data_IF_400630948259
#
_entry.id   IF_400630948259
#
_cell.length_a   1.000
_cell.length_b   1.000
_cell.length_c   1.000
_cell.angle_alpha   90.00
_cell.angle_beta   90.00
_cell.angle_gamma   90.00
#
_symmetry.space_group_name_H-M   'P 1'
#
loop_
_entity.id
_entity.type
_entity.pdbx_description
1 polymer ?
#
# COMPACT_ATOMS: atom_id res chain seq x y z
N UNK A 1 8.16 -6.89 11.54
CA UNK A 1 6.34 -7.68 11.67
C UNK A 1 5.62 -7.29 11.62
N UNK A 2 5.15 -8.09 10.53
CA UNK A 2 3.29 -7.19 10.02
C UNK A 2 2.42 -7.00 10.89
N UNK A 3 1.70 -6.12 10.97
CA UNK A 3 0.74 -5.49 11.61
C UNK A 3 0.13 -6.21 12.38
N UNK A 4 -0.57 -5.97 13.65
CA UNK A 4 -1.44 -7.09 14.14
C UNK A 4 -3.07 -6.77 14.26
N UNK A 5 -3.20 -6.00 13.16
CA UNK A 5 -4.59 -5.49 12.72
C UNK A 5 -4.35 -4.44 11.78
N UNK A 6 -4.94 -4.20 10.62
CA UNK A 6 -5.02 -3.22 9.85
C UNK A 6 -6.35 -2.41 9.51
N UNK A 7 -6.46 -1.45 9.50
CA UNK A 7 -7.49 -0.71 9.53
C UNK A 7 -7.90 0.27 8.53
N UNK A 8 -9.10 0.89 7.52
CA UNK A 8 -9.18 2.03 6.83
C UNK A 8 -10.44 2.64 6.94
N UNK A 9 -10.22 3.70 6.16
CA UNK A 9 -11.46 4.67 6.05
C UNK A 9 -11.86 5.52 5.10
N UNK A 10 -12.26 5.23 4.15
CA UNK A 10 -12.37 6.49 3.20
C UNK A 10 -13.01 7.63 3.51
N UNK A 11 -12.59 8.49 3.22
CA UNK A 11 -12.88 9.71 2.92
C UNK A 11 -13.58 10.75 1.81
N UNK A 12 -13.63 9.71 0.96
CA UNK A 12 -14.19 10.09 -0.45
C UNK A 12 -15.73 10.83 -0.09
N UNK A 13 -16.84 10.10 0.78
CA UNK A 13 -17.79 10.97 0.52
C UNK A 13 -17.74 11.88 2.04
N UNK A 14 -17.16 11.48 3.24
CA UNK A 14 -17.23 12.03 4.66
C UNK A 14 -16.11 13.15 4.67
N UNK A 15 -15.34 13.54 3.81
CA UNK A 15 -14.50 14.35 3.83
C UNK A 15 -12.81 13.55 4.62
N UNK A 16 -11.27 13.54 4.39
CA UNK A 16 -10.29 13.16 5.13
C UNK A 16 -10.61 13.49 6.07
N UNK A 17 -11.01 14.81 7.24
CA UNK A 17 -11.06 14.49 8.60
C UNK A 17 -11.86 13.89 9.15
N UNK A 18 -12.62 13.46 9.01
CA UNK A 18 -13.78 12.11 9.35
C UNK A 18 -13.13 10.91 9.26
N UNK A 19 -12.51 10.64 8.27
CA UNK A 19 -11.76 9.32 8.06
C UNK A 19 -10.21 9.30 9.09
N UNK A 20 -9.80 10.23 8.88
CA UNK A 20 -8.47 10.82 10.52
C UNK A 20 -9.19 10.88 11.48
N UNK A 21 -9.94 10.64 11.90
CA UNK A 21 -10.92 10.72 13.01
C UNK A 21 -11.32 9.55 13.59
N UNK A 22 -11.77 8.56 12.89
CA UNK A 22 -12.04 7.45 13.16
C UNK A 22 -11.11 6.49 13.18
N UNK A 23 -9.99 6.73 12.46
CA UNK A 23 -9.07 5.72 11.98
C UNK A 23 -8.20 6.29 13.83
N UNK A 24 -8.28 7.38 13.83
CA UNK A 24 -7.25 8.18 15.22
C UNK A 24 -7.57 7.26 16.38
N UNK A 25 -9.15 7.66 16.75
CA UNK A 25 -10.33 7.24 17.41
C UNK A 25 -9.80 5.06 17.77
N UNK A 26 -9.94 4.39 16.73
CA UNK A 26 -9.12 3.48 16.66
C UNK A 26 -7.91 3.12 17.32
N UNK A 27 -6.99 3.63 16.67
CA UNK A 27 -5.57 3.26 16.96
C UNK A 27 -5.42 4.00 18.82
N UNK A 28 -6.20 4.91 19.16
CA UNK A 28 -5.76 5.00 20.57
C UNK A 28 -7.02 3.75 21.25
N UNK A 29 -7.80 3.67 20.85
CA UNK A 29 -8.68 2.17 21.55
C UNK A 29 -7.70 1.14 21.89
N UNK A 30 -7.21 0.43 20.18
CA UNK A 30 -6.71 -0.50 20.12
C UNK A 30 -5.10 -0.82 20.18
N UNK A 31 -4.89 0.29 20.20
CA UNK A 31 -3.06 -0.66 19.87
C UNK A 31 -2.23 0.22 21.30
N UNK A 32 -1.58 -0.50 21.66
CA UNK A 32 -0.59 -0.66 22.88
C UNK A 32 0.44 0.83 22.41
N UNK A 33 0.82 1.53 23.72
CA UNK A 33 1.38 2.88 23.70
C UNK A 33 1.14 4.01 22.62
N UNK A 34 -0.05 4.08 22.25
CA UNK A 34 -0.35 5.11 21.71
C UNK A 34 -0.25 6.78 21.90
N UNK A 35 -0.18 6.96 23.51
CA UNK A 35 0.57 8.17 23.64
C UNK A 35 2.06 8.48 23.71
N UNK A 36 2.67 7.71 23.12
CA UNK A 36 3.96 7.39 23.44
C UNK A 36 4.93 7.33 22.58
N UNK A 37 3.87 6.90 20.97
CA UNK A 37 5.00 6.38 19.50
C UNK A 37 3.64 6.09 19.04
N UNK A 38 2.50 7.05 18.29
CA UNK A 38 2.18 7.11 17.37
C UNK A 38 2.49 7.93 16.47
N UNK A 39 2.26 7.23 14.92
CA UNK A 39 3.48 8.09 14.05
C UNK A 39 2.04 8.26 12.72
N UNK A 40 2.34 9.86 12.38
CA UNK A 40 1.65 10.23 11.80
C UNK A 40 2.39 10.69 10.03
N UNK A 41 1.98 9.47 8.96
CA UNK A 41 2.96 10.07 7.82
C UNK A 41 1.68 11.05 6.98
N UNK A 42 1.80 12.18 6.78
CA UNK A 42 0.78 12.87 6.26
C UNK A 42 1.08 13.15 4.54
N UNK A 43 0.40 12.97 4.25
CA UNK A 43 0.32 13.74 2.37
C UNK A 43 0.69 15.48 2.83
N UNK A 44 1.84 16.00 1.82
CA UNK A 44 2.41 17.31 1.71
C UNK A 44 1.11 18.06 2.12
N UNK A 45 0.08 17.81 1.26
CA UNK A 45 -1.34 18.26 1.02
C UNK A 45 -1.88 18.43 2.43
N UNK A 46 -1.74 18.63 3.11
CA UNK A 46 -2.00 17.56 4.73
C UNK A 46 -1.58 18.32 5.63
N UNK A 47 -0.39 18.52 5.67
CA UNK A 47 0.69 19.54 6.78
C UNK A 47 0.09 20.15 7.27
N UNK A 48 -0.75 21.28 6.66
CA UNK A 48 -1.37 22.62 6.90
C UNK A 48 -2.51 22.35 8.39
N UNK A 49 -2.97 21.16 8.13
CA UNK A 49 -4.49 20.97 8.92
C UNK A 49 -4.34 21.11 10.48
N UNK A 50 -5.55 21.77 11.15
CA UNK A 50 -5.58 21.75 12.41
C UNK A 50 -5.11 20.47 13.14
N UNK A 51 -5.68 19.21 12.42
CA UNK A 51 -5.92 18.14 13.02
C UNK A 51 -5.10 17.66 13.15
N UNK A 52 -4.00 17.85 12.08
CA UNK A 52 -3.05 17.18 12.34
C UNK A 52 -1.99 17.76 13.21
N UNK A 53 -2.35 19.21 13.57
CA UNK A 53 -1.14 19.57 14.30
C UNK A 53 -0.76 18.92 16.08
N UNK A 54 -1.86 18.85 16.45
CA UNK A 54 -2.74 18.17 17.85
C UNK A 54 -2.08 16.49 18.04
N UNK A 55 -1.93 15.43 16.46
CA UNK A 55 -0.97 14.94 16.47
C UNK A 55 0.70 14.57 16.78
N UNK A 56 0.95 15.87 15.63
CA UNK A 56 2.07 15.74 15.40
C UNK A 56 3.26 16.57 17.01
N UNK A 57 2.05 17.23 17.94
CA UNK A 57 2.42 18.23 18.68
C UNK A 57 3.18 16.80 19.74
N UNK A 58 2.83 15.11 19.72
CA UNK A 58 3.44 13.73 20.69
C UNK A 58 5.04 13.91 20.08
N UNK A 59 5.51 14.36 19.03
CA UNK A 59 6.90 14.31 18.67
C UNK A 59 7.15 13.16 17.94
N UNK A 60 6.33 12.66 17.48
CA UNK A 60 6.14 11.03 16.85
C UNK A 60 5.52 11.39 14.96
N UNK A 61 5.86 11.90 14.38
CA UNK A 61 5.87 12.16 12.67
C UNK A 61 7.16 11.50 11.95
N UNK A 62 6.50 11.15 10.86
CA UNK A 62 7.50 10.19 9.98
C UNK A 62 7.45 10.94 9.00
N UNK A 63 8.61 11.02 7.51
CA UNK A 63 8.63 11.43 6.71
C UNK A 63 8.99 10.03 5.39
N UNK A 64 8.68 9.73 4.50
CA UNK A 64 10.22 9.05 3.65
C UNK A 64 11.21 9.57 3.39
N UNK A 65 11.38 11.00 3.45
CA UNK A 65 12.19 11.73 3.26
C UNK A 65 12.73 12.83 4.64
N UNK A 66 12.55 12.58 5.56
CA UNK A 66 13.12 13.07 6.99
C UNK A 66 13.25 12.29 8.25
N UNK A 67 12.71 12.66 8.87
CA UNK A 67 12.85 11.82 10.21
C UNK A 67 11.60 10.70 10.47
N UNK A 68 12.90 9.44 10.42
CA UNK A 68 12.08 8.20 10.89
C UNK A 68 11.87 8.01 11.71
N UNK A 69 10.27 7.90 11.97
CA UNK A 69 9.43 7.49 13.17
C UNK A 69 10.70 6.29 13.56
N UNK A 70 10.42 5.91 15.00
CA UNK A 70 11.05 4.76 15.68
C UNK A 70 9.66 3.76 15.45
N UNK A 71 10.38 2.72 15.33
CA UNK A 71 9.60 1.10 15.06
C UNK A 71 8.88 0.81 16.68
N UNK A 72 7.56 -0.45 15.83
CA UNK A 72 6.88 -0.36 17.09
C UNK A 72 5.71 0.22 17.88
N UNK A 73 5.08 1.01 17.20
CA UNK A 73 3.96 1.89 17.75
C UNK A 73 3.02 2.14 16.59
N UNK A 74 1.99 1.92 16.86
CA UNK A 74 0.99 2.01 15.58
C UNK A 74 1.18 2.90 14.80
N UNK A 75 0.35 3.03 13.70
CA UNK A 75 0.85 4.50 12.39
C UNK A 75 -0.38 4.69 11.78
N UNK A 76 -0.66 5.78 11.77
CA UNK A 76 -1.54 6.18 10.72
C UNK A 76 -0.94 6.96 9.86
N UNK A 77 -1.47 6.45 8.31
CA UNK A 77 -1.21 7.33 7.10
C UNK A 77 -2.23 7.76 6.58
N UNK A 78 -1.78 9.06 6.15
CA UNK A 78 -3.17 10.33 5.40
C UNK A 78 -2.63 10.48 4.41
N UNK A 79 -4.09 9.97 3.39
CA UNK A 79 -3.86 9.70 2.08
C UNK A 79 -2.24 9.40 1.33
N UNK A 80 -1.80 7.88 1.56
CA UNK A 80 -0.60 7.27 1.24
C UNK A 80 -0.22 7.26 0.04
N UNK A 81 0.57 7.90 -0.46
CA UNK A 81 1.39 7.29 -1.58
C UNK A 81 1.98 5.60 -1.28
N UNK A 82 2.30 5.09 -2.53
CA UNK A 82 3.08 3.87 -2.31
C UNK A 82 4.19 4.06 -1.25
N UNK A 83 5.07 5.07 -1.29
CA UNK A 83 5.88 5.03 -0.64
C UNK A 83 5.65 5.30 0.91
N UNK A 84 4.75 5.79 1.21
CA UNK A 84 4.09 6.38 2.72
C UNK A 84 3.68 4.68 3.46
N UNK A 85 2.83 4.19 2.54
CA UNK A 85 2.23 3.11 3.00
C UNK A 85 3.25 1.47 2.81
N UNK A 86 4.06 1.31 2.08
CA UNK A 86 5.52 0.65 2.22
C UNK A 86 6.41 1.07 3.32
N UNK A 87 6.36 2.40 4.33
CA UNK A 87 7.27 2.91 5.48
C UNK A 87 6.13 2.61 6.45
N UNK A 88 4.45 2.90 6.02
CA UNK A 88 3.83 2.30 7.43
C UNK A 88 3.73 1.58 7.96
N UNK A 89 3.62 0.12 7.14
CA UNK A 89 3.51 -1.01 6.98
C UNK A 89 4.69 -1.92 7.67
N UNK A 90 6.25 -0.96 7.43
CA UNK A 90 7.33 -1.57 8.43
C UNK A 90 7.56 -0.82 9.95
N UNK A 91 7.29 0.23 10.09
CA UNK A 91 7.27 1.19 10.75
C UNK A 91 5.86 0.33 12.00
N UNK A 92 4.96 0.07 11.61
CA UNK A 92 4.04 -0.79 12.77
C UNK A 92 4.12 -1.86 13.18
N UNK A 93 5.24 -2.72 12.64
CA UNK A 93 6.32 -3.73 13.36
C UNK A 93 5.61 -4.32 14.24
N UNK A 94 4.33 -4.90 13.81
CA UNK A 94 3.54 -6.10 15.00
C UNK A 94 2.52 -5.13 15.79
N UNK A 95 2.37 -3.65 15.49
CA UNK A 95 1.09 -2.80 15.71
C UNK A 95 -0.06 -2.80 15.00
N UNK A 96 -1.21 -2.20 15.33
CA UNK A 96 -2.44 -1.20 14.46
C UNK A 96 -1.37 -0.53 12.99
N UNK A 97 -2.05 -1.05 12.22
CA UNK A 97 -1.71 0.03 10.84
C UNK A 97 -3.27 0.69 10.67
N UNK A 98 -3.13 2.17 10.35
CA UNK A 98 -4.43 2.37 9.89
C UNK A 98 -4.01 3.53 8.44
N UNK A 99 -5.19 3.59 7.85
CA UNK A 99 -5.36 4.31 6.90
C UNK A 99 -6.38 5.05 6.13
N UNK A 100 -6.05 6.73 6.69
CA UNK A 100 -7.04 7.74 5.90
C UNK A 100 -7.26 8.14 4.55
N UNK A 101 -7.94 8.08 3.90
CA UNK A 101 -7.63 8.72 2.24
C UNK A 101 -8.70 8.96 1.89
N UNK A 102 -8.73 10.05 0.75
CA UNK A 102 -9.63 10.38 -0.43
C UNK A 102 -9.79 9.56 -1.51
N UNK A 103 -8.73 8.66 -1.76
CA UNK A 103 -8.58 8.34 -2.79
C UNK A 103 -8.51 6.64 -2.32
N UNK A 104 -9.68 6.10 -2.31
CA UNK A 104 -9.65 4.89 -2.01
C UNK A 104 -9.25 3.73 -2.92
N UNK A 105 -8.77 3.83 -4.51
CA UNK A 105 -8.03 3.75 -5.49
C UNK A 105 -6.68 2.76 -4.92
N UNK A 106 -5.85 4.05 -4.45
CA UNK A 106 -4.63 4.23 -4.23
C UNK A 106 -4.23 2.67 -3.32
N UNK A 107 -4.65 2.78 -2.06
CA UNK A 107 -4.89 1.51 -1.54
C UNK A 107 -5.85 0.45 -1.37
N UNK A 108 -6.42 0.04 -2.86
CA UNK A 108 -7.61 -0.94 -2.57
C UNK A 108 -6.61 -2.09 -2.46
N UNK A 109 -5.17 -2.24 -3.30
CA UNK A 109 -4.64 -3.55 -3.53
C UNK A 109 -4.24 -3.91 -1.89
N UNK A 110 -3.81 -2.79 -0.85
CA UNK A 110 -3.39 -2.90 0.15
C UNK A 110 -4.22 -3.54 1.40
N UNK A 111 -5.44 -2.61 1.17
CA UNK A 111 -6.31 -3.25 1.78
C UNK A 111 -7.10 -5.06 1.75
N UNK A 112 -7.14 -5.47 0.12
CA UNK A 112 -7.08 -6.72 0.07
C UNK A 112 -6.47 -7.80 0.56
N UNK A 113 -4.68 -7.29 0.12
CA UNK A 113 -3.95 -8.04 0.64
C UNK A 113 -3.51 -8.24 2.52
N UNK A 114 -4.31 -7.19 3.12
CA UNK A 114 -4.22 -7.15 4.90
C UNK A 114 -5.44 -7.75 5.21
N UNK A 115 -6.37 -7.51 4.52
CA UNK A 115 -8.26 -8.09 4.85
C UNK A 115 -8.27 -7.01 5.40
N UNK A 116 -7.97 -6.02 5.21
CA UNK A 116 -7.83 -4.56 6.42
C UNK A 116 -9.76 -4.46 6.60
N UNK A 117 -9.56 -3.68 7.55
CA UNK A 117 -11.31 -4.03 8.41
C UNK A 117 -11.55 -2.49 8.01
N UNK A 118 -12.71 -1.92 7.50
CA UNK A 118 -13.18 -1.05 7.26
C UNK A 118 -14.27 -0.52 8.14
N UNK A 119 -13.65 1.15 8.50
CA UNK A 119 -14.12 1.34 9.51
C UNK A 119 -15.68 2.33 9.54
N UNK A 120 -16.08 2.50 7.69
CA UNK A 120 -17.02 2.82 7.87
C UNK A 120 -18.31 1.58 7.83
N UNK A 121 -17.87 0.36 7.51
CA UNK A 121 -18.98 -0.22 7.24
C UNK A 121 -18.61 -1.79 8.38
N UNK A 122 -17.58 -1.52 9.29
CA UNK A 122 -17.00 -2.27 10.48
C UNK A 122 -16.78 -3.64 9.57
N UNK A 123 -17.06 -3.99 8.12
CA UNK A 123 -16.41 -5.40 7.47
C UNK A 123 -15.07 -5.44 7.16
N UNK A 124 -14.90 -6.63 7.22
CA UNK A 124 -12.72 -7.15 6.75
C UNK A 124 -13.36 -7.10 5.05
N UNK A 125 -12.09 -6.69 4.72
CA UNK A 125 -12.01 -6.84 2.82
C UNK A 125 -12.10 -8.29 2.52
N UNK A 126 -12.82 -8.84 1.60
CA UNK A 126 -12.68 -10.39 1.67
C UNK A 126 -11.54 -11.33 1.24
N UNK A 127 -10.35 -10.04 0.86
CA UNK A 127 -9.16 -10.32 -0.18
C UNK A 127 -9.46 -10.93 -1.58
N UNK A 128 -8.66 -11.31 -2.06
CA UNK A 128 -8.77 -11.93 -4.07
C UNK A 128 -8.94 -13.22 -3.65
N UNK A 129 -9.66 -13.41 -4.98
CA UNK A 129 -10.05 -14.89 -5.34
C UNK A 129 -8.57 -15.81 -5.05
N UNK A 130 -9.12 -16.95 -5.01
CA UNK A 130 -7.14 -17.79 -5.28
C UNK A 130 -6.61 -17.72 -6.10
N UNK A 131 -7.21 -17.79 -7.44
CA UNK A 131 -6.15 -17.78 -8.38
C UNK A 131 -5.68 -16.26 -8.81
N UNK A 132 -6.44 -15.43 -8.48
CA UNK A 132 -5.75 -13.88 -8.64
C UNK A 132 -5.17 -13.58 -7.57
N UNK A 133 -4.82 -14.27 -6.01
CA UNK A 133 -4.23 -14.21 -5.15
C UNK A 133 -2.31 -15.04 -5.58
N UNK A 134 -2.85 -16.22 -5.95
CA UNK A 134 -1.52 -17.03 -6.88
C UNK A 134 -0.82 -16.15 -8.37
N UNK A 135 -1.38 -15.68 -8.79
CA UNK A 135 -0.90 -14.77 -10.14
C UNK A 135 -0.30 -13.64 -9.52
N UNK A 136 -0.73 -12.85 -8.02
CA UNK A 136 -0.11 -11.70 -7.46
C UNK A 136 1.38 -12.65 -6.70
N UNK A 137 1.35 -13.91 -6.46
CA UNK A 137 2.51 -14.48 -5.61
C UNK A 137 3.25 -14.79 -6.91
N UNK A 138 2.97 -15.08 -7.99
CA UNK A 138 3.86 -15.20 -8.96
C UNK A 138 4.47 -14.21 -9.95
N UNK A 139 3.85 -12.82 -10.12
CA UNK A 139 4.36 -11.62 -10.40
C UNK A 139 5.01 -10.85 -9.26
N UNK A 140 4.76 -11.34 -7.96
CA UNK A 140 5.74 -11.12 -6.66
C UNK A 140 7.67 -11.78 -6.79
N UNK A 141 7.02 -13.25 -6.98
CA UNK A 141 8.09 -13.88 -7.28
C UNK A 141 8.88 -14.26 -8.11
N UNK A 142 8.41 -13.39 -9.20
CA UNK A 142 9.17 -12.94 -10.90
C UNK A 142 10.15 -12.30 -10.31
N UNK A 143 10.19 -11.17 -9.80
CA UNK A 143 11.77 -9.85 -8.86
C UNK A 143 11.15 -9.06 -10.72
N UNK A 144 10.59 -8.54 -10.79
CA UNK A 144 11.08 -7.61 -11.96
C UNK A 144 11.26 -6.21 -11.01
N UNK A 145 12.43 -6.02 -11.44
CA UNK A 145 13.04 -4.94 -10.47
C UNK A 145 13.39 -3.13 -12.19
N UNK A 146 12.98 -3.48 -13.15
CA UNK A 146 13.22 -2.13 -13.87
C UNK A 146 13.96 -2.13 -14.89
N UNK A 147 14.78 -3.25 -14.87
CA UNK A 147 16.23 -2.91 -16.22
C UNK A 147 16.52 -4.32 -17.19
N UNK A 148 16.46 -4.15 -18.32
CA UNK A 148 16.96 -5.42 -19.20
C UNK A 148 16.18 -6.63 -19.83
N UNK A 149 15.41 -7.15 -18.51
CA UNK A 149 14.40 -8.31 -18.27
C UNK A 149 13.85 -8.82 -18.97
N UNK A 150 12.68 -7.70 -19.12
CA UNK A 150 11.17 -7.50 -20.07
C UNK A 150 11.63 -7.70 -21.14
N UNK A 151 12.80 -7.68 -22.17
CA UNK A 151 13.50 -7.78 -23.41
C UNK A 151 14.47 -9.56 -23.29
N UNK A 152 14.05 -9.93 -22.05
CA UNK A 152 14.63 -11.59 -22.09
C UNK A 152 13.38 -12.49 -22.40
N UNK A 153 13.60 -13.12 -22.85
CA UNK A 153 12.57 -14.49 -23.60
C UNK A 153 11.87 -15.01 -21.50
N UNK A 154 12.99 -15.47 -21.19
CA UNK A 154 13.04 -16.17 -19.80
C UNK A 154 11.98 -15.47 -18.81
N UNK A 155 12.56 -14.62 -18.34
CA UNK A 155 11.93 -13.40 -17.54
C UNK A 155 10.48 -12.56 -18.16
N UNK A 156 10.17 -12.73 -19.59
CA UNK A 156 8.71 -12.34 -20.03
C UNK A 156 8.09 -13.22 -19.93
N UNK A 157 8.40 -14.86 -20.05
CA UNK A 157 7.79 -15.82 -19.98
C UNK A 157 7.03 -16.10 -18.13
N UNK A 158 7.81 -15.23 -17.39
CA UNK A 158 7.77 -15.00 -16.12
C UNK A 158 6.45 -14.06 -15.31
N UNK A 159 6.87 -13.10 -15.98
CA UNK A 159 6.34 -11.48 -15.90
C UNK A 159 4.53 -11.66 -16.09
N UNK A 160 4.53 -12.09 -17.79
CA UNK A 160 3.37 -11.86 -19.00
C UNK A 160 2.38 -12.85 -18.53
N UNK A 161 2.27 -13.95 -18.03
CA UNK A 161 1.07 -14.82 -18.04
C UNK A 161 0.48 -14.42 -16.15
N UNK A 162 1.19 -13.60 -15.67
CA UNK A 162 0.46 -13.30 -14.41
C UNK A 162 -0.50 -12.17 -14.43
N UNK A 163 0.33 -11.32 -15.34
CA UNK A 163 -0.18 -9.63 -15.79
C UNK A 163 -1.78 -10.17 -16.40
N UNK A 164 -1.35 -10.59 -17.66
CA UNK A 164 -2.63 -11.23 -18.12
C UNK A 164 -3.99 -11.55 -17.41
N UNK A 165 -3.67 -12.70 -16.33
CA UNK A 165 -4.76 -13.05 -15.53
C UNK A 165 -5.42 -11.59 -15.11
N UNK A 166 -4.54 -10.90 -14.24
CA UNK A 166 -4.65 -9.92 -13.55
C UNK A 166 -5.21 -8.54 -14.70
N UNK A 167 -5.22 -8.61 -15.68
CA UNK A 167 -5.65 -7.63 -16.50
C UNK A 167 -7.05 -8.42 -16.67
N UNK A 168 -7.32 -9.57 -17.48
CA UNK A 168 -8.34 -10.19 -17.59
C UNK A 168 -9.23 -10.36 -16.84
N UNK A 169 -9.05 -10.27 -15.30
CA UNK A 169 -9.85 -9.95 -13.93
C UNK A 169 -10.15 -8.57 -13.72
N UNK A 170 -9.78 -7.88 -14.76
CA UNK A 170 -9.98 -6.34 -14.33
C UNK A 170 -9.36 -5.76 -13.19
N UNK A 171 -8.07 -6.21 -12.95
CA UNK A 171 -7.53 -5.72 -11.56
C UNK A 171 -6.41 -4.26 -12.43
N UNK A 172 -6.32 -3.06 -11.69
CA UNK A 172 -5.36 -2.28 -12.81
C UNK A 172 -4.16 -2.30 -12.32
N UNK A 173 -3.11 -1.89 -12.38
CA UNK A 173 -1.83 -2.06 -12.11
C UNK A 173 -1.56 -1.00 -10.55
N UNK A 174 -2.44 -0.11 -10.41
CA UNK A 174 -2.03 0.50 -8.91
C UNK A 174 -2.78 -0.51 -7.67
N UNK A 175 -3.38 -1.18 -7.77
CA UNK A 175 -4.22 -2.26 -7.03
C UNK A 175 -3.16 -3.36 -7.04
N UNK A 176 -2.47 -3.64 -8.07
CA UNK A 176 -1.39 -4.40 -8.05
C UNK A 176 -0.10 -4.01 -7.53
N UNK A 177 0.03 -3.20 -7.29
CA UNK A 177 1.17 -2.56 -6.67
C UNK A 177 1.07 -2.43 -5.72
N UNK A 178 -0.17 -2.01 -4.76
CA UNK A 178 -0.40 -2.04 -3.32
C UNK A 178 0.02 -3.10 -2.74
N UNK A 179 -1.07 -4.32 -3.96
CA UNK A 179 -1.11 -5.53 -2.85
C UNK A 179 0.86 -6.11 -3.28
N UNK A 180 1.49 -5.83 -4.22
CA UNK A 180 3.18 -6.19 -3.58
C UNK A 180 3.96 -5.20 -2.98
N UNK A 181 3.35 -3.88 -2.83
CA UNK A 181 4.15 -3.97 -0.95
C UNK A 181 3.95 -4.68 -0.19
N UNK A 182 2.54 -4.91 0.28
CA UNK A 182 2.18 -5.83 1.05
C UNK A 182 3.04 -7.03 0.97
N UNK A 183 3.58 -7.52 0.13
CA UNK A 183 4.04 -8.98 0.18
C UNK A 183 5.52 -8.86 0.40
N UNK A 184 6.04 -7.32 0.43
CA UNK A 184 7.19 -6.94 0.68
C UNK A 184 7.91 -6.60 -0.51
N UNK A 185 7.34 -6.09 -1.32
CA UNK A 185 7.92 -5.37 -2.55
C UNK A 185 8.39 -4.05 -2.30
N UNK A 186 9.65 -3.50 -2.99
CA UNK A 186 9.64 -1.99 -2.47
C UNK A 186 8.57 -0.60 -3.42
N UNK A 187 8.36 0.16 -2.73
CA UNK A 187 7.98 0.96 -3.77
C UNK A 187 8.35 1.64 -4.59
N UNK A 188 10.00 1.45 -5.30
CA UNK A 188 11.07 1.98 -6.33
C UNK A 188 10.44 0.45 -7.36
N UNK A 189 10.36 -0.72 -6.16
CA UNK A 189 10.29 -1.89 -7.48
C UNK A 189 9.01 -1.78 -8.29
N UNK A 190 7.66 -1.60 -7.52
CA UNK A 190 6.27 -1.40 -8.04
C UNK A 190 6.17 -0.54 -9.48
N UNK A 191 6.96 0.67 -8.69
CA UNK A 191 6.62 1.72 -9.75
C UNK A 191 7.20 1.61 -11.38
N UNK A 192 8.50 0.59 -11.73
CA UNK A 192 8.87 0.16 -13.00
C UNK A 192 7.55 -1.10 -13.58
N UNK A 193 6.72 -1.50 -12.56
CA UNK A 193 5.85 -2.46 -12.95
C UNK A 193 4.85 -2.42 -14.20
N UNK A 194 4.18 -0.84 -13.78
CA UNK A 194 3.86 0.08 -14.67
C UNK A 194 4.23 0.27 -16.27
N UNK A 195 5.79 -0.21 -16.52
CA UNK A 195 5.96 -0.22 -18.00
C UNK A 195 6.27 -1.42 -18.23
N UNK A 196 5.70 -2.09 -17.90
CA UNK A 196 5.48 -3.79 -18.30
C UNK A 196 3.97 -4.17 -18.11
N UNK A 197 3.17 -3.55 -17.17
CA UNK A 197 1.60 -4.21 -17.15
C UNK A 197 0.72 -3.10 -18.07
N UNK A 198 0.90 -3.91 -19.23
CA UNK A 198 0.18 -3.13 -20.42
C UNK A 198 -0.38 -4.27 -21.55
N UNK A 199 -1.28 -3.93 -22.27
CA UNK A 199 -1.84 -5.11 -23.25
C UNK A 199 -0.65 -5.85 -23.92
N UNK A 200 -0.79 -6.87 -24.63
CA UNK A 200 0.23 -8.03 -25.01
C UNK A 200 0.78 -6.98 -26.50
N UNK A 201 0.11 -6.13 -27.39
CA UNK A 201 0.09 -5.49 -28.34
C UNK A 201 1.23 -4.59 -27.60
N UNK A 202 1.04 -3.95 -26.81
CA UNK A 202 1.89 -2.98 -26.05
C UNK A 202 3.22 -2.79 -25.74
N UNK A 203 3.57 -4.38 -25.54
CA UNK A 203 4.93 -5.07 -24.37
C UNK A 203 6.05 -4.57 -25.22
N UNK A 204 7.39 -4.46 -24.75
CA UNK A 204 8.30 -4.15 -25.75
C UNK A 204 8.45 -5.31 -26.10
N UNK A 205 9.24 -5.18 -27.49
CA UNK A 205 9.62 -6.21 -28.54
C UNK A 205 10.65 -6.82 -28.25
N UNK A 206 10.77 -7.98 -27.33
CA UNK A 206 12.15 -8.67 -27.36
C UNK A 206 12.73 -9.31 -28.44
N UNK A 207 13.70 -8.73 -28.71
CA UNK A 207 14.65 -9.11 -29.48
C UNK A 207 15.04 -10.01 -30.29
N UNK A 208 14.52 -10.74 -31.05
CA UNK A 208 14.61 -11.70 -31.86
C UNK A 208 16.42 -12.44 -32.22
N UNK A 209 17.04 -12.84 -30.91
CA UNK A 209 18.56 -13.00 -31.71
C UNK A 209 18.85 -13.12 -32.94
N UNK A 210 20.03 -13.23 -33.31
CA UNK A 210 20.61 -13.49 -34.39
C UNK A 210 21.29 -14.68 -33.94
#
# INVERSE_FOLDING_TARGET
>A
MAPIDNVWMSGRQLGLVKAFDAVSGYLRKNAKNYGKRALVLPHKSALREDYLQAYIANGNVGSPRGRSGERGGPVLAVDPTLKVLEMGIRLADGQVFGVATVHPGDVSGWVAATRALDLETGERHPGVPPDIEEALRDLYDAGYNGYGRAREDFFAAKYFPPIDILMAAGYDVDFVAGYLITLGKSADSVEYLKKIYVKPNKRPRIPRGR
#
